data_IF_933818657258
#
_entry.id   IF_933818657258
#
_cell.length_a   1.000
_cell.length_b   1.000
_cell.length_c   1.000
_cell.angle_alpha   90.00
_cell.angle_beta   90.00
_cell.angle_gamma   90.00
#
_symmetry.space_group_name_H-M   'P 1'
#
loop_
_entity.id
_entity.type
_entity.pdbx_description
1 polymer ?
#
# COMPACT_ATOMS: atom_id res chain seq x y z
N UNK A 1 -16.18 30.01 -21.67
CA UNK A 1 -15.95 28.69 -21.46
C UNK A 1 -15.33 28.46 -20.55
N UNK A 2 -15.83 28.27 -19.24
CA UNK A 2 -15.25 28.30 -17.87
C UNK A 2 -14.08 27.18 -17.65
N UNK A 3 -12.92 27.25 -17.32
CA UNK A 3 -11.93 25.73 -16.90
C UNK A 3 -12.37 24.77 -16.41
N UNK A 4 -12.51 23.68 -16.75
CA UNK A 4 -13.30 22.76 -16.61
C UNK A 4 -12.70 22.02 -14.86
N UNK A 5 -13.60 21.81 -13.91
CA UNK A 5 -13.93 21.90 -12.44
C UNK A 5 -13.41 20.16 -12.82
N UNK A 6 -12.33 20.23 -12.12
CA UNK A 6 -11.45 18.47 -12.00
C UNK A 6 -11.98 18.06 -10.54
N UNK A 7 -13.22 16.93 -11.58
CA UNK A 7 -14.27 16.28 -11.02
C UNK A 7 -13.47 15.85 -9.32
N UNK A 8 -14.31 16.25 -8.49
CA UNK A 8 -13.31 15.99 -6.76
C UNK A 8 -13.64 14.49 -7.14
N UNK A 9 -12.46 13.29 -7.04
CA UNK A 9 -12.57 11.81 -7.74
C UNK A 9 -12.52 11.24 -6.04
N UNK A 10 -12.43 11.79 -5.03
CA UNK A 10 -12.20 11.66 -3.57
C UNK A 10 -13.60 11.02 -2.99
N UNK A 11 -13.83 10.49 -1.76
CA UNK A 11 -14.97 10.03 -1.00
C UNK A 11 -14.19 9.84 0.88
N UNK A 12 -14.49 10.48 1.60
CA UNK A 12 -14.01 10.47 2.75
C UNK A 12 -15.02 9.76 3.84
N UNK A 13 -14.55 8.41 4.76
CA UNK A 13 -15.53 7.92 5.21
C UNK A 13 -14.72 8.36 6.92
N UNK A 14 -15.87 9.37 7.46
CA UNK A 14 -16.03 9.38 8.86
C UNK A 14 -16.19 8.17 9.68
N UNK A 15 -15.85 8.57 11.38
CA UNK A 15 -15.85 7.95 11.97
C UNK A 15 -15.71 5.85 11.72
N UNK A 16 -14.92 5.83 10.90
CA UNK A 16 -14.58 4.46 10.40
C UNK A 16 -13.89 4.01 11.63
N UNK A 17 -14.27 2.85 12.20
CA UNK A 17 -13.61 2.00 13.14
C UNK A 17 -13.77 0.42 13.08
N UNK A 18 -13.28 -0.27 14.01
CA UNK A 18 -13.22 -1.51 14.05
C UNK A 18 -14.59 -2.04 15.37
N UNK A 19 -15.51 -2.96 14.76
CA UNK A 19 -16.56 -2.97 15.78
C UNK A 19 -15.96 -3.60 17.45
N UNK A 20 -14.59 -4.27 17.38
CA UNK A 20 -13.78 -3.92 18.50
C UNK A 20 -13.77 -3.04 19.65
N UNK A 21 -13.26 -2.95 20.34
CA UNK A 21 -13.06 -1.78 21.44
C UNK A 21 -11.14 -1.37 21.69
N UNK A 22 -10.82 -2.62 21.34
CA UNK A 22 -8.90 -2.75 21.58
C UNK A 22 -8.65 -1.29 21.05
N UNK A 23 -7.63 -0.95 21.87
CA UNK A 23 -6.74 0.23 21.70
C UNK A 23 -5.06 -0.05 21.21
N UNK A 24 -4.88 -1.69 21.51
CA UNK A 24 -4.02 -2.61 21.01
C UNK A 24 -3.23 -1.76 19.51
N UNK A 25 -2.26 -1.18 18.85
CA UNK A 25 -1.84 -1.64 17.87
C UNK A 25 -1.65 -2.86 17.41
N UNK A 26 -1.35 -3.37 17.42
CA UNK A 26 -1.11 -4.98 17.13
C UNK A 26 -2.39 -5.82 17.11
N UNK A 27 -3.20 -5.61 18.35
CA UNK A 27 -4.48 -6.59 17.98
C UNK A 27 -5.58 -5.49 17.00
N UNK A 28 -5.55 -4.52 17.33
CA UNK A 28 -6.19 -3.49 16.08
C UNK A 28 -5.91 -3.67 14.21
N UNK A 29 -4.32 -3.70 14.64
CA UNK A 29 -3.71 -3.71 13.04
C UNK A 29 -3.74 -5.18 12.57
N UNK A 30 -4.18 -6.39 13.56
CA UNK A 30 -4.26 -7.80 13.13
C UNK A 30 -5.93 -7.52 12.73
N UNK A 31 -6.78 -7.04 13.35
CA UNK A 31 -8.00 -6.88 12.49
C UNK A 31 -8.33 -6.11 11.80
N UNK A 32 -8.01 -5.15 11.24
CA UNK A 32 -7.90 -4.24 10.20
C UNK A 32 -7.58 -5.27 9.06
N UNK A 33 -6.54 -5.67 9.18
CA UNK A 33 -5.86 -6.37 8.18
C UNK A 33 -6.17 -7.90 7.68
N UNK A 34 -6.91 -8.74 8.68
CA UNK A 34 -7.72 -9.63 8.53
C UNK A 34 -9.06 -9.78 8.31
N UNK A 35 -9.78 -8.67 8.68
CA UNK A 35 -10.92 -8.31 8.50
C UNK A 35 -11.70 -9.05 9.07
N UNK A 36 -11.33 -9.25 10.59
CA UNK A 36 -12.27 -10.84 11.59
C UNK A 36 -11.84 -10.24 12.89
N UNK A 37 -12.70 -9.13 12.96
CA UNK A 37 -12.64 -8.18 14.85
C UNK A 37 -12.92 -8.84 15.58
N UNK A 38 -11.76 -9.07 16.78
CA UNK A 38 -11.84 -10.14 18.00
C UNK A 38 -11.53 -11.52 17.54
N UNK A 39 -11.32 -11.97 16.44
CA UNK A 39 -10.99 -13.62 16.13
C UNK A 39 -8.82 -13.46 15.09
N UNK A 40 -8.04 -13.93 15.83
CA UNK A 40 -6.81 -14.24 15.89
C UNK A 40 -6.54 -15.17 15.16
N UNK A 41 -7.82 -16.20 15.06
CA UNK A 41 -7.24 -17.65 14.11
C UNK A 41 -7.38 -17.48 12.44
N UNK A 42 -7.78 -16.61 12.26
CA UNK A 42 -8.14 -16.20 10.68
C UNK A 42 -6.70 -16.43 10.02
N UNK A 43 -6.12 -16.95 9.09
CA UNK A 43 -4.58 -16.96 8.49
C UNK A 43 -4.56 -16.02 7.70
N UNK A 44 -5.53 -15.77 6.86
CA UNK A 44 -5.45 -14.83 5.78
C UNK A 44 -5.52 -13.52 5.55
N UNK A 45 -5.07 -12.37 5.30
CA UNK A 45 -5.52 -11.32 5.00
C UNK A 45 -6.34 -10.84 3.80
N UNK A 46 -7.14 -10.11 4.11
CA UNK A 46 -9.05 -9.64 3.47
C UNK A 46 -8.12 -9.40 1.89
N UNK A 47 -7.84 -8.36 1.35
CA UNK A 47 -6.61 -8.39 0.34
C UNK A 47 -6.26 -9.92 -0.21
N UNK A 48 -5.76 -10.72 0.21
CA UNK A 48 -5.31 -11.67 0.03
C UNK A 48 -6.16 -13.08 -0.54
N UNK A 49 -7.33 -12.44 0.54
CA UNK A 49 -8.54 -13.70 0.33
C UNK A 49 -9.85 -12.93 -0.97
N UNK A 50 -9.44 -11.67 -1.51
CA UNK A 50 -9.31 -10.95 -2.56
C UNK A 50 -9.75 -11.77 -3.88
N UNK A 51 -8.05 -11.47 -3.52
CA UNK A 51 -7.11 -12.20 -5.04
C UNK A 51 -7.11 -13.96 -4.70
N UNK A 52 -7.77 -14.37 -4.09
CA UNK A 52 -7.41 -16.03 -4.17
C UNK A 52 -9.42 -15.97 -4.69
N UNK A 53 -10.34 -15.03 -4.41
CA UNK A 53 -11.48 -14.90 -5.27
C UNK A 53 -11.33 -15.26 -6.63
N UNK A 54 -10.33 -13.93 -7.46
CA UNK A 54 -10.01 -14.36 -8.87
C UNK A 54 -9.35 -14.87 -9.55
N UNK A 55 -9.70 -15.93 -9.92
CA UNK A 55 -8.98 -16.92 -10.62
C UNK A 55 -8.84 -16.67 -12.13
N UNK A 56 -7.70 -15.97 -12.21
CA UNK A 56 -6.86 -15.77 -13.57
C UNK A 56 -6.37 -16.88 -13.85
N UNK A 57 -6.54 -17.67 -14.90
CA UNK A 57 -5.52 -18.59 -15.69
C UNK A 57 -4.04 -18.11 -15.97
N UNK A 58 -3.63 -16.98 -16.12
CA UNK A 58 -2.29 -15.86 -16.22
C UNK A 58 -1.77 -15.42 -14.97
N UNK A 59 -1.46 -15.80 -13.66
CA UNK A 59 -0.99 -15.00 -12.62
C UNK A 59 0.35 -14.31 -12.58
N UNK A 60 0.51 -12.88 -12.74
CA UNK A 60 1.67 -12.44 -12.25
C UNK A 60 2.44 -12.58 -11.29
N UNK A 61 3.38 -12.71 -11.19
CA UNK A 61 4.45 -12.49 -9.88
C UNK A 61 3.81 -11.53 -8.79
N UNK A 62 3.92 -10.52 -9.79
CA UNK A 62 3.54 -9.29 -8.95
C UNK A 62 2.44 -8.85 -9.46
N UNK A 63 1.35 -9.75 -9.25
CA UNK A 63 -0.07 -9.51 -9.28
C UNK A 63 -0.38 -8.48 -7.65
N UNK A 64 0.37 -9.30 -6.90
CA UNK A 64 0.56 -8.54 -5.37
C UNK A 64 1.50 -7.81 -4.98
N UNK A 65 2.03 -6.37 -5.11
CA UNK A 65 3.43 -6.11 -4.24
C UNK A 65 3.17 -5.15 -2.89
N UNK A 66 3.69 -5.49 -2.06
CA UNK A 66 3.97 -4.53 -0.88
C UNK A 66 5.62 -4.07 -0.90
N UNK A 67 5.52 -2.52 -0.69
CA UNK A 67 6.35 -1.91 -0.78
C UNK A 67 6.93 -1.83 1.07
N UNK A 68 7.30 -2.97 1.53
CA UNK A 68 7.68 -3.19 3.28
C UNK A 68 8.56 -4.59 3.00
N UNK A 69 9.34 -4.27 3.54
CA UNK A 69 10.28 -5.35 4.52
C UNK A 69 9.82 -7.06 4.75
N UNK A 70 8.64 -6.75 5.64
CA UNK A 70 8.12 -8.18 5.41
C UNK A 70 6.98 -8.34 4.94
N UNK A 71 5.83 -8.86 4.66
CA UNK A 71 5.13 -9.24 4.03
C UNK A 71 4.00 -9.21 5.00
N UNK A 72 2.89 -7.75 4.91
CA UNK A 72 1.92 -7.47 5.65
C UNK A 72 1.02 -8.30 6.33
N UNK A 73 0.16 -8.76 6.67
CA UNK A 73 -0.93 -9.19 7.25
C UNK A 73 -1.94 -9.57 6.27
N UNK A 74 -2.25 -7.99 5.56
CA UNK A 74 -3.70 -8.19 4.40
C UNK A 74 -3.55 -8.97 3.40
N UNK A 75 -1.94 -9.06 3.42
CA UNK A 75 -1.44 -10.12 1.93
C UNK A 75 -0.95 -11.65 2.14
N UNK A 76 -1.08 -11.45 3.69
CA UNK A 76 -1.12 -13.23 4.14
C UNK A 76 -1.99 -14.23 3.47
N UNK A 77 -1.63 -15.44 2.66
CA UNK A 77 -2.36 -16.12 2.33
C UNK A 77 -2.01 -17.10 1.34
N UNK A 78 -3.00 -17.73 0.32
CA UNK A 78 -2.45 -18.46 -0.60
C UNK A 78 -2.17 -18.44 -1.50
N UNK A 79 -2.56 -17.03 -1.95
CA UNK A 79 -2.34 -16.25 -3.69
C UNK A 79 -0.98 -15.59 -3.56
N UNK A 80 -0.11 -16.08 -4.21
CA UNK A 80 0.99 -15.43 -4.52
C UNK A 80 1.54 -13.45 -4.14
N UNK A 81 2.02 -13.27 -3.34
CA UNK A 81 2.43 -12.15 -3.19
C UNK A 81 4.20 -11.45 -3.00
N UNK A 82 4.41 -10.20 -3.30
CA UNK A 82 5.43 -9.99 -3.16
C UNK A 82 5.82 -9.44 -2.09
N UNK A 83 6.75 -8.59 -0.82
CA UNK A 83 7.15 -7.96 -0.23
C UNK A 83 8.87 -7.51 -0.39
N UNK A 84 9.03 -6.57 -0.87
CA UNK A 84 10.03 -5.77 -0.81
C UNK A 84 10.23 -4.39 -0.68
N UNK A 85 11.53 -3.87 0.15
CA UNK A 85 11.00 -2.66 0.33
C UNK A 85 11.62 -1.82 -0.66
N UNK A 86 12.47 -2.10 -1.82
CA UNK A 86 12.91 -1.14 -3.09
C UNK A 86 12.83 -2.59 -4.18
N UNK A 87 12.27 -1.83 -5.23
CA UNK A 87 12.67 -2.76 -6.72
C UNK A 87 13.97 -3.28 -6.96
N UNK A 88 14.89 -2.87 -6.59
CA UNK A 88 16.46 -2.90 -6.71
C UNK A 88 16.85 -3.90 -6.11
N UNK A 89 16.23 -4.62 -5.22
CA UNK A 89 16.30 -5.29 -4.09
C UNK A 89 16.04 -6.50 -4.69
N UNK A 90 15.40 -6.60 -6.01
CA UNK A 90 15.05 -7.95 -6.43
C UNK A 90 16.19 -8.23 -7.52
N UNK A 91 17.14 -8.20 -7.24
CA UNK A 91 18.32 -8.18 -8.23
C UNK A 91 18.97 -9.56 -7.56
N UNK A 92 19.51 -10.78 -8.61
CA UNK A 92 20.94 -11.25 -8.15
C UNK A 92 22.11 -10.63 -8.34
N UNK A 93 22.64 -10.32 -6.86
CA UNK A 93 23.86 -9.97 -6.70
C UNK A 93 25.04 -10.64 -6.46
N UNK A 94 25.54 -11.22 -7.82
CA UNK A 94 26.54 -11.90 -7.66
C UNK A 94 27.46 -11.12 -8.47
N UNK A 95 27.90 -10.15 -8.49
CA UNK A 95 29.24 -8.82 -8.77
C UNK A 95 29.13 -9.19 -10.76
N UNK A 96 29.97 -9.21 -11.10
CA UNK A 96 30.56 -9.84 -12.74
C UNK A 96 29.90 -11.02 -13.56
N UNK A 97 29.44 -11.85 -12.26
CA UNK A 97 28.58 -13.47 -12.63
C UNK A 97 27.60 -13.02 -12.41
N UNK A 98 27.07 -11.90 -12.26
CA UNK A 98 25.30 -12.39 -12.39
C UNK A 98 24.60 -13.01 -13.05
N UNK A 99 24.84 -12.14 -14.61
CA UNK A 99 24.05 -12.92 -15.60
C UNK A 99 24.50 -14.19 -16.04
N UNK A 100 25.72 -14.78 -15.47
CA UNK A 100 25.89 -16.45 -15.74
C UNK A 100 25.63 -17.30 -14.51
N UNK A 101 25.14 -16.97 -13.62
CA UNK A 101 24.74 -17.54 -12.51
C UNK A 101 23.21 -17.32 -12.60
N UNK A 102 22.46 -16.40 -12.98
CA UNK A 102 21.20 -16.36 -13.18
C UNK A 102 21.22 -17.33 -14.44
N UNK A 103 21.20 -16.99 -15.40
CA UNK A 103 21.20 -18.56 -16.45
C UNK A 103 21.28 -20.05 -15.76
N UNK A 104 22.35 -20.04 -15.06
CA UNK A 104 22.45 -21.17 -14.15
C UNK A 104 21.53 -21.34 -13.46
N UNK A 105 20.85 -20.80 -13.01
CA UNK A 105 19.78 -21.28 -12.26
C UNK A 105 18.27 -21.09 -12.76
N UNK A 106 18.27 -20.31 -13.65
CA UNK A 106 17.32 -20.61 -15.05
C UNK A 106 17.55 -22.19 -15.46
N UNK A 107 18.50 -22.38 -15.84
CA UNK A 107 18.60 -24.13 -16.37
C UNK A 107 18.68 -25.06 -15.12
N UNK A 108 18.64 -24.78 -13.83
CA UNK A 108 18.65 -25.61 -13.33
C UNK A 108 17.04 -26.01 -12.39
N UNK A 109 16.36 -24.98 -12.52
CA UNK A 109 14.87 -25.11 -12.61
C UNK A 109 13.94 -25.68 -13.38
N UNK A 110 14.80 -25.03 -14.35
CA UNK A 110 14.13 -25.71 -16.14
C UNK A 110 14.29 -26.98 -16.29
N UNK A 111 15.13 -27.78 -15.64
CA UNK A 111 15.23 -29.27 -15.25
C UNK A 111 14.67 -29.85 -14.72
N UNK A 112 14.64 -29.72 -14.20
CA UNK A 112 13.51 -30.16 -12.41
C UNK A 112 12.36 -30.07 -12.99
N UNK A 113 11.76 -31.40 -13.12
CA UNK A 113 10.03 -31.43 -13.68
C UNK A 113 9.25 -31.91 -12.67
N UNK A 114 9.41 -31.85 -11.71
CA UNK A 114 8.53 -31.86 -10.17
C UNK A 114 8.17 -30.33 -10.01
N UNK A 115 7.01 -29.93 -10.61
CA UNK A 115 5.43 -29.50 -10.89
C UNK A 115 5.71 -27.92 -10.01
N UNK A 116 5.87 -27.59 -8.38
CA UNK A 116 5.97 -26.95 -7.46
C UNK A 116 7.00 -26.20 -7.84
N UNK A 117 8.10 -26.35 -7.61
CA UNK A 117 9.33 -25.51 -7.23
C UNK A 117 9.86 -24.96 -8.71
N UNK A 118 9.49 -26.03 -9.80
CA UNK A 118 9.70 -25.34 -11.04
C UNK A 118 9.01 -24.59 -11.66
N UNK A 119 7.60 -24.38 -11.31
CA UNK A 119 6.86 -23.62 -11.60
C UNK A 119 6.99 -22.10 -10.95
N UNK A 120 7.28 -22.60 -9.31
CA UNK A 120 7.90 -20.57 -8.42
C UNK A 120 8.69 -20.15 -8.81
N UNK A 121 9.83 -21.26 -9.49
CA UNK A 121 11.20 -20.70 -10.03
C UNK A 121 11.27 -19.72 -11.12
N UNK A 122 10.23 -20.34 -12.13
CA UNK A 122 9.73 -19.70 -13.99
C UNK A 122 8.99 -18.86 -13.39
N UNK A 123 8.11 -17.99 -12.74
CA UNK A 123 7.18 -16.67 -12.08
C UNK A 123 8.02 -15.91 -11.79
N UNK A 124 9.06 -16.61 -10.91
CA UNK A 124 10.32 -15.45 -10.63
C UNK A 124 11.27 -15.05 -11.27
N UNK A 125 11.90 -15.54 -11.73
CA UNK A 125 12.58 -15.30 -12.90
C UNK A 125 11.74 -14.39 -14.29
N UNK A 126 10.45 -15.14 -14.70
CA UNK A 126 9.59 -14.12 -15.47
C UNK A 126 9.73 -12.43 -14.82
N UNK A 127 9.48 -12.65 -13.49
CA UNK A 127 8.99 -11.32 -12.79
C UNK A 127 10.85 -10.38 -12.68
N UNK A 128 11.83 -10.78 -12.39
CA UNK A 128 12.79 -10.38 -12.58
C UNK A 128 13.53 -9.90 -14.01
N UNK A 129 13.08 -10.57 -15.07
CA UNK A 129 13.18 -10.14 -16.38
C UNK A 129 12.26 -9.00 -17.18
N UNK A 130 10.95 -9.12 -16.33
CA UNK A 130 10.02 -7.97 -16.32
C UNK A 130 10.81 -6.63 -15.55
N UNK A 131 11.04 -6.95 -14.47
CA UNK A 131 11.71 -5.38 -13.43
C UNK A 131 12.57 -4.98 -14.35
N UNK A 132 14.16 -5.78 -15.13
CA UNK A 132 14.56 -5.53 -16.07
C UNK A 132 14.35 -4.28 -16.84
N UNK A 133 13.13 -5.27 -17.38
CA UNK A 133 12.78 -4.21 -19.07
C UNK A 133 12.14 -2.94 -18.19
N UNK A 134 11.46 -2.87 -17.36
CA UNK A 134 10.96 -1.88 -16.54
C UNK A 134 12.20 -0.68 -16.23
N UNK A 135 12.98 -0.87 -16.21
CA UNK A 135 14.60 -0.76 -15.75
C UNK A 135 14.01 0.99 -14.83
N UNK A 136 14.08 0.28 -13.52
CA UNK A 136 13.83 1.32 -12.14
C UNK A 136 14.77 2.72 -12.16
N UNK A 137 16.20 2.24 -12.13
CA UNK A 137 16.91 2.96 -12.65
C UNK A 137 17.04 4.19 -12.95
N UNK A 138 16.02 4.13 -14.31
CA UNK A 138 16.27 5.28 -15.43
C UNK A 138 14.76 5.95 -15.64
N UNK A 139 13.45 5.32 -14.37
CA UNK A 139 12.15 5.98 -14.18
C UNK A 139 12.66 7.44 -13.96
N UNK A 140 11.45 8.10 -14.94
CA UNK A 140 11.45 9.66 -14.40
C UNK A 140 10.17 9.55 -14.18
N UNK A 141 9.43 10.18 -12.98
CA UNK A 141 7.93 10.97 -12.98
C UNK A 141 7.51 11.57 -14.00
N UNK A 142 6.60 11.38 -14.63
CA UNK A 142 5.30 11.89 -15.55
C UNK A 142 4.70 13.29 -14.98
N UNK A 143 4.07 14.12 -16.12
CA UNK A 143 3.70 14.98 -15.76
C UNK A 143 4.49 16.23 -14.56
N UNK A 144 4.99 16.07 -14.23
CA UNK A 144 5.82 17.37 -13.05
C UNK A 144 5.90 16.48 -11.90
N UNK A 145 4.97 15.48 -11.71
CA UNK A 145 5.29 14.93 -10.55
C UNK A 145 6.69 14.82 -9.74
N UNK A 146 6.06 14.89 -8.63
CA UNK A 146 7.39 14.99 -7.78
C UNK A 146 7.31 14.38 -6.41
N UNK A 147 8.25 13.31 -6.48
CA UNK A 147 7.72 12.51 -5.19
C UNK A 147 8.64 13.06 -3.98
N UNK A 148 8.56 13.19 -2.56
CA UNK A 148 9.66 13.47 -1.68
C UNK A 148 10.09 12.39 -1.16
N UNK A 149 11.53 13.10 -1.08
CA UNK A 149 12.51 11.63 -0.57
C UNK A 149 12.83 10.99 0.80
N UNK A 150 11.38 10.14 0.91
CA UNK A 150 11.21 10.05 2.62
C UNK A 150 10.87 8.37 1.90
N UNK A 151 10.66 7.54 2.60
CA UNK A 151 10.40 5.92 2.75
C UNK A 151 8.91 5.15 1.55
N UNK A 152 8.12 6.63 2.11
CA UNK A 152 6.98 6.53 2.00
C UNK A 152 6.64 7.56 0.11
N UNK A 153 6.93 8.48 -0.07
CA UNK A 153 7.13 9.01 -1.29
C UNK A 153 7.94 7.78 -2.41
N UNK A 154 9.55 6.96 -1.69
CA UNK A 154 10.09 6.21 -2.66
C UNK A 154 9.36 4.89 -2.79
N UNK A 155 8.54 4.31 -2.12
CA UNK A 155 7.29 3.62 -2.33
C UNK A 155 6.34 4.02 -3.15
N UNK A 156 5.62 5.07 -3.11
CA UNK A 156 4.94 5.12 -3.82
C UNK A 156 5.21 5.37 -5.73
N UNK A 157 6.42 6.32 -5.73
CA UNK A 157 7.29 6.26 -7.00
C UNK A 157 7.49 4.94 -7.29
N UNK A 158 7.30 3.87 -6.39
CA UNK A 158 8.22 2.60 -6.96
C UNK A 158 6.36 1.76 -7.42
N UNK A 159 5.91 1.51 -7.00
CA UNK A 159 4.22 1.63 -6.91
C UNK A 159 3.94 1.81 -8.32
N UNK A 160 4.33 3.12 -8.96
CA UNK A 160 4.10 4.02 -10.46
C UNK A 160 4.76 3.60 -11.09
N UNK A 161 6.31 3.06 -10.89
CA UNK A 161 6.85 2.58 -11.93
C UNK A 161 6.53 0.87 -11.91
N UNK A 162 5.91 0.53 -11.20
CA UNK A 162 5.00 -0.91 -11.42
C UNK A 162 3.92 -0.91 -12.35
N UNK A 163 3.30 -0.54 -11.78
CA UNK A 163 1.63 0.06 -12.87
C UNK A 163 2.08 0.28 -14.04
N UNK A 164 3.47 1.23 -14.29
CA UNK A 164 3.37 2.09 -15.11
C UNK A 164 4.48 0.50 -16.99
N UNK A 165 4.96 0.20 -15.73
CA UNK A 165 5.43 -1.15 -16.62
C UNK A 165 4.68 -2.60 -16.49
N UNK A 166 3.43 -2.53 -16.39
CA UNK A 166 2.40 -3.05 -16.88
C UNK A 166 2.46 -4.55 -16.54
N UNK A 167 3.22 -5.13 -15.01
CA UNK A 167 3.54 -6.37 -14.98
C UNK A 167 2.59 -7.46 -14.33
N UNK A 168 0.92 -6.44 -14.49
CA UNK A 168 -0.13 -7.20 -14.16
C UNK A 168 -0.18 -6.93 -12.75
N UNK A 169 -0.10 -6.04 -12.21
CA UNK A 169 -0.45 -5.16 -10.44
C UNK A 169 -1.70 -5.50 -10.80
N UNK A 170 -2.09 -5.94 -9.56
CA UNK A 170 -4.05 -5.81 -8.66
C UNK A 170 -4.03 -5.06 -7.49
N UNK A 171 -2.60 -5.25 -6.79
CA UNK A 171 -2.66 -5.00 -5.30
C UNK A 171 -1.60 -4.47 -5.12
N UNK A 172 -1.19 -3.22 -4.67
CA UNK A 172 -0.10 -2.65 -4.35
C UNK A 172 -0.72 -2.31 -2.94
N UNK A 173 0.86 -2.41 -2.23
CA UNK A 173 0.41 -1.96 -0.36
C UNK A 173 1.77 -1.42 -0.29
N UNK A 174 1.43 -0.14 0.94
CA UNK A 174 2.77 0.76 1.16
C UNK A 174 1.62 1.71 3.47
N UNK A 175 2.84 1.59 3.81
CA UNK A 175 2.84 2.21 5.01
C UNK A 175 3.21 3.40 4.89
N UNK A 176 2.99 4.09 6.18
CA UNK A 176 3.06 5.30 6.59
C UNK A 176 3.21 5.27 8.14
N UNK A 177 4.31 5.38 8.95
CA UNK A 177 3.78 5.29 10.42
C UNK A 177 4.39 6.31 10.93
N UNK A 178 4.25 6.53 12.42
CA UNK A 178 4.43 8.07 13.09
C UNK A 178 3.50 8.59 13.44
N UNK A 179 2.41 8.06 13.48
CA UNK A 179 0.47 8.84 13.83
C UNK A 179 0.59 8.46 15.28
N UNK A 180 1.47 7.89 15.89
CA UNK A 180 0.86 7.31 17.76
C UNK A 180 1.96 8.64 18.12
N UNK A 181 0.88 10.02 18.11
CA UNK A 181 1.35 11.17 18.52
C UNK A 181 1.33 12.10 19.73
N UNK A 182 1.90 10.79 20.82
CA UNK A 182 1.21 10.84 22.40
C UNK A 182 1.47 11.92 23.10
N UNK A 183 2.72 12.48 22.12
CA UNK A 183 4.18 13.56 23.15
C UNK A 183 4.11 14.43 21.78
N UNK A 184 4.28 15.87 21.52
CA UNK A 184 4.65 17.40 20.95
C UNK A 184 3.85 17.14 19.72
N UNK A 185 2.48 16.50 19.68
CA UNK A 185 1.76 16.33 18.22
C UNK A 185 1.68 17.36 17.44
N UNK A 186 1.62 18.76 18.21
CA UNK A 186 1.57 20.17 17.26
C UNK A 186 0.66 20.30 16.88
N UNK A 187 -0.29 21.18 15.52
CA UNK A 187 -1.29 21.33 15.36
C UNK A 187 -1.16 21.51 13.80
N UNK A 188 -1.12 22.98 13.28
CA UNK A 188 -0.57 23.53 11.89
C UNK A 188 0.47 23.26 11.75
N UNK A 189 1.79 22.92 12.97
CA UNK A 189 3.11 22.80 12.81
C UNK A 189 3.60 21.64 13.55
N UNK A 190 4.47 21.04 13.28
CA UNK A 190 4.43 19.52 14.04
C UNK A 190 4.70 18.21 13.32
N UNK A 191 4.35 17.49 14.55
CA UNK A 191 4.65 16.09 14.40
C UNK A 191 3.82 15.95 12.62
N UNK A 192 2.04 15.94 13.36
CA UNK A 192 1.05 15.90 12.43
C UNK A 192 1.37 16.60 11.13
N UNK A 193 1.32 17.65 11.41
CA UNK A 193 1.09 18.52 10.46
C UNK A 193 2.37 18.12 9.34
N UNK A 194 3.62 17.64 9.29
CA UNK A 194 4.53 17.21 8.60
C UNK A 194 4.20 15.71 8.15
N UNK A 195 3.53 15.00 8.75
CA UNK A 195 3.05 13.78 8.44
C UNK A 195 1.86 13.85 7.81
N UNK A 196 1.15 14.46 7.95
CA UNK A 196 -0.07 14.36 6.64
C UNK A 196 0.58 15.32 5.36
N UNK A 197 1.61 16.15 5.71
CA UNK A 197 1.64 16.89 4.34
C UNK A 197 2.73 15.68 3.55
N UNK A 198 3.39 14.78 4.19
CA UNK A 198 3.96 13.50 3.22
C UNK A 198 3.06 12.90 2.80
N UNK A 199 2.34 12.61 3.74
CA UNK A 199 0.97 11.68 3.11
C UNK A 199 0.34 12.60 1.91
N UNK A 200 -0.13 13.79 2.06
CA UNK A 200 -0.93 14.17 0.85
C UNK A 200 -0.07 14.42 -0.53
N UNK A 201 1.45 14.72 0.06
CA UNK A 201 1.94 14.87 -1.01
C UNK A 201 2.64 14.03 -1.81
N UNK A 202 2.66 12.80 -1.35
CA UNK A 202 2.63 11.23 -1.96
C UNK A 202 1.86 11.01 -2.49
N UNK A 203 1.03 11.16 -1.77
CA UNK A 203 -0.56 10.34 -2.94
C UNK A 203 -1.03 11.17 -3.96
N UNK A 204 -0.76 12.96 -4.09
CA UNK A 204 -0.70 14.08 -5.17
C UNK A 204 0.43 13.72 -6.10
N UNK A 205 1.69 13.65 -5.51
CA UNK A 205 3.12 12.77 -6.90
C UNK A 205 2.29 11.51 -7.06
N UNK A 206 1.75 10.57 -7.11
CA UNK A 206 0.99 9.33 -7.67
C UNK A 206 0.25 9.82 -8.47
N UNK A 207 -0.82 10.56 -8.04
CA UNK A 207 -1.75 10.94 -9.41
C UNK A 207 -1.39 11.63 -10.10
N UNK A 208 -0.82 12.52 -9.99
CA UNK A 208 0.13 13.35 -10.75
C UNK A 208 0.39 12.91 -11.91
N UNK A 209 1.78 11.93 -11.29
CA UNK A 209 2.77 10.66 -12.06
C UNK A 209 1.72 9.67 -13.23
N UNK A 210 0.94 9.08 -12.71
CA UNK A 210 -0.27 8.15 -13.59
C UNK A 210 -1.05 9.07 -14.48
N UNK A 211 -1.49 9.80 -14.42
CA UNK A 211 -2.42 10.88 -14.82
C UNK A 211 -3.94 9.69 -15.67
N UNK A 212 -3.58 9.97 -17.13
CA UNK A 212 -4.74 8.72 -17.29
C UNK A 212 -4.83 7.59 -16.81
N UNK A 213 -3.58 6.55 -16.28
CA UNK A 213 -3.83 5.49 -15.59
C UNK A 213 -4.35 5.69 -14.08
N UNK A 214 -4.70 6.71 -13.55
CA UNK A 214 -5.71 6.78 -12.33
C UNK A 214 -6.67 6.62 -12.51
N UNK A 215 -7.68 6.05 -14.11
CA UNK A 215 -8.94 5.47 -14.67
C UNK A 215 -9.18 4.12 -14.02
N UNK A 216 -8.03 3.85 -13.95
CA UNK A 216 -7.61 2.18 -13.63
C UNK A 216 -7.41 1.97 -12.00
N UNK A 217 -7.23 3.18 -10.82
CA UNK A 217 -6.55 2.51 -9.79
C UNK A 217 -7.47 3.11 -9.10
N UNK A 218 -7.38 2.26 -7.58
CA UNK A 218 -8.40 2.56 -6.44
C UNK A 218 -7.25 3.03 -5.25
N UNK A 219 -7.25 4.05 -4.77
CA UNK A 219 -6.33 4.81 -3.50
C UNK A 219 -7.29 4.39 -2.47
N UNK A 220 -6.82 3.53 -1.53
CA UNK A 220 -7.62 2.88 -0.20
C UNK A 220 -6.54 3.65 1.23
N UNK A 221 -6.84 4.61 1.81
CA UNK A 221 -5.96 4.39 2.86
C UNK A 221 -7.03 3.90 4.64
N UNK A 222 -6.28 3.00 5.01
CA UNK A 222 -6.87 2.81 6.91
C UNK A 222 -5.76 2.62 7.58
N UNK A 223 -6.73 2.92 8.85
CA UNK A 223 -5.70 3.07 10.22
C UNK A 223 -6.64 2.37 11.04
N UNK A 224 -5.69 2.02 11.81
CA UNK A 224 -6.28 0.96 12.86
C UNK A 224 -7.28 1.27 13.93
N UNK A 225 -6.79 2.30 14.10
CA UNK A 225 -8.07 3.23 15.00
C UNK A 225 -7.56 4.46 14.96
N UNK A 226 -8.45 5.73 15.60
CA UNK A 226 -7.92 7.21 15.59
C UNK A 226 -7.61 7.60 17.20
N UNK A 227 -7.57 8.84 16.70
CA UNK A 227 -6.88 9.67 17.76
C UNK A 227 -8.12 10.25 19.02
N UNK A 228 -7.94 10.55 20.15
CA UNK A 228 -8.34 11.52 21.21
C UNK A 228 -8.82 12.75 20.73
N UNK A 229 -9.75 13.35 20.80
CA UNK A 229 -10.24 14.64 20.68
C UNK A 229 -9.61 15.57 21.38
N UNK A 230 -9.38 15.35 22.36
CA UNK A 230 -8.78 16.02 23.87
C UNK A 230 -7.45 15.61 24.17
N UNK A 231 -6.41 17.45 24.16
CA UNK A 231 -4.68 16.89 23.69
C UNK A 231 -4.77 16.24 25.45
N UNK A 232 -4.00 15.27 25.54
CA UNK A 232 -3.26 14.58 26.57
C UNK A 232 -2.15 15.94 27.71
N UNK A 233 -1.43 15.12 28.92
CA UNK A 233 -0.89 16.29 29.85
C UNK A 233 0.91 16.91 28.69
N UNK A 234 0.72 15.59 27.86
CA UNK A 234 2.25 15.77 26.75
C UNK A 234 2.03 16.27 25.93
N UNK A 235 0.97 17.60 25.33
CA UNK A 235 0.94 17.91 24.45
C UNK A 235 0.82 17.02 22.99
N UNK A 236 -0.17 16.15 23.36
CA UNK A 236 -0.32 15.20 21.86
C UNK A 236 -1.69 14.66 22.25
N UNK A 237 -1.93 13.55 21.63
CA UNK A 237 -3.46 12.82 21.99
C UNK A 237 -3.15 11.18 22.49
N UNK A 238 -4.38 10.59 23.06
CA UNK A 238 -4.45 9.38 23.20
C UNK A 238 -5.13 8.71 22.13
N UNK A 239 -4.62 7.09 22.51
CA UNK A 239 -5.67 6.17 21.73
C UNK A 239 -7.56 6.45 21.40
N UNK A 240 -7.69 7.15 20.40
CA UNK A 240 -9.08 6.77 20.46
C UNK A 240 -9.63 5.71 19.73
N UNK A 241 -11.06 5.75 18.90
CA UNK A 241 -11.95 4.63 18.58
C UNK A 241 -11.92 4.53 17.01
N UNK A 242 -12.71 6.04 16.59
CA UNK A 242 -12.74 5.88 15.21
C UNK A 242 -11.68 6.90 14.62
N UNK A 243 -11.27 6.67 13.54
CA UNK A 243 -10.58 7.77 12.29
C UNK A 243 -11.49 7.97 10.86
N UNK A 244 -10.38 8.78 9.77
CA UNK A 244 -10.92 9.09 8.67
C UNK A 244 -10.31 8.39 7.89
N UNK A 245 -11.24 7.62 7.17
CA UNK A 245 -10.53 6.93 5.81
C UNK A 245 -11.04 7.80 4.27
N UNK A 246 -9.56 7.69 3.54
CA UNK A 246 -10.01 8.05 2.30
C UNK A 246 -10.14 7.28 1.48
N UNK A 247 -10.96 7.41 0.53
CA UNK A 247 -11.28 6.07 -0.84
C UNK A 247 -11.53 6.81 -1.99
N UNK A 248 -9.97 7.17 -3.23
CA UNK A 248 -10.15 7.79 -4.05
C UNK A 248 -9.86 6.84 -5.93
N UNK A 249 -10.56 7.23 -6.67
CA UNK A 249 -10.53 6.51 -7.90
C UNK A 249 -11.49 6.76 -8.46
N UNK A 250 -11.43 6.70 -9.76
CA UNK A 250 -12.39 7.24 -11.19
C UNK A 250 -13.83 6.64 -11.09
N UNK A 251 -13.54 5.70 -10.15
CA UNK A 251 -15.26 4.64 -10.23
C UNK A 251 -15.95 5.15 -8.45
N UNK A 252 -15.13 5.87 -7.91
CA UNK A 252 -15.61 6.56 -6.57
C UNK A 252 -16.88 7.35 -6.85
N UNK A 253 -17.84 7.22 -6.30
CA UNK A 253 -18.42 8.47 -6.64
C UNK A 253 -18.19 9.30 -4.93
N UNK A 254 -16.84 10.34 -5.86
CA UNK A 254 -16.44 11.00 -4.50
C UNK A 254 -17.01 12.74 -4.46
N UNK A 255 -16.25 13.16 -3.90
CA UNK A 255 -17.03 14.42 -3.42
C UNK A 255 -18.23 14.37 -1.98
N UNK A 256 -17.89 13.48 -1.25
CA UNK A 256 -19.02 13.08 -0.52
C UNK A 256 -17.92 12.62 0.85
N UNK A 257 -18.86 13.06 1.88
CA UNK A 257 -18.36 12.35 3.27
C UNK A 257 -19.39 11.24 3.23
N UNK A 258 -18.70 10.19 3.70
CA UNK A 258 -19.77 8.45 4.00
C UNK A 258 -19.46 8.77 6.08
N UNK A 259 -20.77 8.03 6.34
CA UNK A 259 -20.79 7.74 7.83
C UNK A 259 -21.34 8.66 8.50
N UNK A 260 -21.85 8.91 10.08
CA UNK A 260 -22.76 9.14 11.26
C UNK A 260 -21.98 9.97 11.64
N UNK A 261 -21.55 11.18 11.35
CA UNK A 261 -20.78 11.55 12.53
C UNK A 261 -21.30 11.81 14.22
N UNK A 262 -20.29 11.36 14.96
CA UNK A 262 -20.66 10.96 16.43
C UNK A 262 -20.81 12.12 17.16
N UNK A 263 -20.23 13.62 16.96
CA UNK A 263 -19.95 14.50 17.70
C UNK A 263 -18.29 14.42 18.49
N UNK A 264 -18.11 15.49 19.13
CA UNK A 264 -16.97 15.64 19.30
C UNK A 264 -17.18 16.38 21.54
N UNK A 265 -18.09 15.02 21.86
CA UNK A 265 -18.24 15.11 23.25
C UNK A 265 -17.24 13.80 23.82
N UNK A 266 -17.18 14.03 25.06
CA UNK A 266 -16.20 13.01 25.95
C UNK A 266 -16.89 11.34 26.02
N UNK A 267 -18.56 11.54 25.99
CA UNK A 267 -18.79 10.37 25.93
C UNK A 267 -19.68 9.91 24.65
N UNK A 268 -18.68 10.59 23.21
CA UNK A 268 -19.09 10.23 22.23
C UNK A 268 -18.13 9.29 21.29
#
# INVERSE_FOLDING_TARGET
DAPGQQADRGAEEHAAGSPDSTRSHFDAQDYMESATPGVKSTSDGWLNRYLQSKQDKQQSSFRAVSMTRTMPRVLQGSAPAVAMANLSDFQIRAGKSSANLQGGFEAIYAAKSSDMLAGMGRETFEAVNYLKRANPAQYKPENGAQYSRNPFGNSLLQIAQLIKADVGLEVAFTEIGGWDTHVNQGNSRGQLANLLQQFSSGIAALYQDLGQRMDDVIVLTMSEFGRTVRENGNRGTDHGHANAMFVMGNTVRGGKVYGRWPGLKEDQ
#
